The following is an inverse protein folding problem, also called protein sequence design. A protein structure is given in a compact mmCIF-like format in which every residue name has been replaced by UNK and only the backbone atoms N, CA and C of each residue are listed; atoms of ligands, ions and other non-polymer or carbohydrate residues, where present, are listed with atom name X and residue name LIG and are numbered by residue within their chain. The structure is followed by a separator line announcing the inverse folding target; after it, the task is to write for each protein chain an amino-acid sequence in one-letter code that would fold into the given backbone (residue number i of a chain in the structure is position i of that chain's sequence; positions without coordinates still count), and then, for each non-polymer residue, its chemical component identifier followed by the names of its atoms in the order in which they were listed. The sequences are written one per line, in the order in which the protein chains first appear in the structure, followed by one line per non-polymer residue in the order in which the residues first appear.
data_IF_452304911417
#
_entry.id   IF_452304911417
#
_cell.length_a   1.000
_cell.length_b   1.000
_cell.length_c   1.000
_cell.angle_alpha   90.00
_cell.angle_beta   90.00
_cell.angle_gamma   90.00
#
_symmetry.space_group_name_H-M   'P 1'
#
loop_
_entity.id
_entity.type
_entity.pdbx_description
1 polymer ?
#
# COMPACT_ATOMS: atom_id res chain seq x y z
N UNK A 1 -38.93 -43.03 15.10
CA UNK A 1 -38.04 -42.83 15.97
C UNK A 1 -36.85 -42.98 15.69
N UNK A 2 -36.33 -44.49 14.76
CA UNK A 2 -34.84 -44.57 14.65
C UNK A 2 -34.40 -43.70 13.53
N UNK A 3 -35.02 -43.36 12.21
CA UNK A 3 -34.79 -41.85 11.12
C UNK A 3 -34.52 -41.12 11.46
N UNK A 4 -35.40 -40.74 13.27
CA UNK A 4 -34.93 -39.16 13.62
C UNK A 4 -33.86 -38.72 14.01
N UNK A 5 -33.46 -39.83 14.71
CA UNK A 5 -32.34 -40.22 15.73
C UNK A 5 -30.85 -40.14 14.15
N UNK A 6 -30.96 -40.92 13.18
CA UNK A 6 -30.29 -40.81 12.61
C UNK A 6 -29.74 -39.28 11.60
N UNK A 7 -31.16 -38.54 11.83
CA UNK A 7 -30.84 -37.36 11.52
C UNK A 7 -30.32 -36.38 11.98
N UNK A 8 -30.08 -36.76 13.43
CA UNK A 8 -29.54 -35.52 13.93
C UNK A 8 -28.21 -35.82 14.26
N UNK A 9 -27.50 -37.02 13.75
CA UNK A 9 -26.21 -37.16 13.98
C UNK A 9 -25.69 -36.73 12.72
N UNK A 10 -26.14 -36.37 11.64
CA UNK A 10 -25.51 -35.94 10.14
C UNK A 10 -25.36 -34.30 10.29
N UNK A 11 -26.12 -33.48 11.29
CA UNK A 11 -25.82 -32.20 11.47
C UNK A 11 -24.80 -32.00 11.83
N UNK A 12 -24.05 -32.67 13.11
CA UNK A 12 -22.78 -32.47 13.80
C UNK A 12 -21.67 -32.65 13.17
N UNK A 13 -21.40 -33.12 12.04
CA UNK A 13 -20.29 -33.59 11.38
C UNK A 13 -19.76 -32.46 10.02
N UNK A 14 -20.41 -31.26 10.00
CA UNK A 14 -19.91 -30.16 9.05
C UNK A 14 -19.25 -28.68 9.92
N UNK A 15 -19.67 -29.15 11.44
CA UNK A 15 -18.59 -27.85 11.63
C UNK A 15 -17.19 -28.34 11.57
N UNK A 16 -16.62 -27.23 10.32
CA UNK A 16 -15.29 -27.79 9.91
C UNK A 16 -14.91 -25.66 10.79
N UNK A 17 -14.13 -25.57 11.29
CA UNK A 17 -13.93 -24.33 12.27
C UNK A 17 -12.61 -23.66 11.02
N UNK A 18 -13.38 -23.22 9.94
CA UNK A 18 -12.15 -22.65 9.69
C UNK A 18 -11.26 -21.20 10.00
N UNK A 19 -9.91 -22.32 10.57
CA UNK A 19 -9.11 -21.22 11.17
C UNK A 19 -8.32 -20.08 9.96
N UNK A 20 -9.03 -19.02 10.51
CA UNK A 20 -8.41 -17.80 9.50
C UNK A 20 -7.45 -17.79 10.17
N UNK A 21 -6.25 -17.84 9.27
CA UNK A 21 -4.74 -17.70 9.63
C UNK A 21 -4.66 -15.93 9.67
N UNK A 22 -4.45 -15.40 11.20
CA UNK A 22 -4.42 -14.00 11.41
C UNK A 22 -2.79 -13.76 11.45
N UNK A 23 -2.62 -12.68 10.24
CA UNK A 23 -1.42 -12.17 9.87
C UNK A 23 -1.35 -11.66 10.79
N UNK A 24 0.24 -11.49 10.78
CA UNK A 24 1.04 -10.89 11.75
C UNK A 24 1.41 -9.58 11.22
N UNK A 25 1.65 -8.61 11.97
CA UNK A 25 2.19 -7.09 11.55
C UNK A 25 2.78 -6.93 10.65
N UNK A 26 3.61 -8.10 10.40
CA UNK A 26 4.88 -7.77 9.65
C UNK A 26 4.48 -8.19 7.86
N UNK A 27 3.81 -9.26 7.98
CA UNK A 27 2.54 -9.64 6.69
C UNK A 27 1.95 -8.47 6.20
N UNK A 28 1.56 -8.39 7.19
CA UNK A 28 0.30 -6.91 6.70
C UNK A 28 1.21 -6.08 5.93
N UNK A 29 2.35 -5.37 6.62
CA UNK A 29 3.06 -3.94 6.11
C UNK A 29 3.70 -4.92 4.39
N UNK A 30 3.98 -5.93 4.78
CA UNK A 30 4.79 -6.95 3.62
C UNK A 30 3.41 -6.79 1.92
N UNK A 31 2.24 -6.85 2.39
CA UNK A 31 1.04 -6.62 1.73
C UNK A 31 1.32 -5.16 0.71
N UNK A 32 1.48 -4.18 1.39
CA UNK A 32 1.77 -2.49 0.39
C UNK A 32 2.77 -2.77 -0.17
N UNK A 33 3.87 -3.57 0.05
CA UNK A 33 5.39 -3.52 -0.75
C UNK A 33 5.00 -3.84 -1.88
N UNK A 34 5.43 -3.67 -2.89
CA UNK A 34 5.73 -4.56 -4.37
C UNK A 34 7.17 -4.76 -4.74
N UNK A 35 7.49 -6.30 -5.14
CA UNK A 35 8.35 -6.43 -5.14
C UNK A 35 9.20 -6.54 -6.90
N UNK A 36 10.37 -6.14 -7.49
CA UNK A 36 10.48 -6.27 -8.48
C UNK A 36 12.03 -6.73 -9.00
N UNK A 37 12.31 -7.57 -9.59
CA UNK A 37 13.65 -7.77 -10.14
C UNK A 37 14.56 -7.02 -10.91
N UNK A 38 14.80 -5.67 -10.01
CA UNK A 38 15.37 -5.15 -10.61
C UNK A 38 16.35 -4.08 -9.59
N UNK A 39 18.08 -3.04 -9.99
CA UNK A 39 18.43 -2.49 -8.98
C UNK A 39 17.63 -1.26 -8.52
N UNK A 40 18.32 -1.33 -7.54
CA UNK A 40 17.70 0.34 -6.68
C UNK A 40 17.33 1.58 -7.54
N UNK A 41 19.14 1.59 -7.95
CA UNK A 41 19.01 2.98 -9.57
C UNK A 41 17.53 2.98 -10.30
N UNK A 42 17.57 1.80 -11.00
CA UNK A 42 16.41 1.50 -11.75
C UNK A 42 15.27 2.39 -11.27
N UNK A 43 14.89 1.23 -10.25
CA UNK A 43 13.55 1.47 -9.16
C UNK A 43 13.45 2.82 -9.10
N UNK A 44 14.53 3.31 -8.34
CA UNK A 44 14.41 4.75 -7.72
C UNK A 44 14.24 5.95 -8.63
N UNK A 45 15.05 5.61 -9.99
CA UNK A 45 14.52 6.65 -11.06
C UNK A 45 13.29 6.39 -11.98
N UNK A 46 12.83 4.90 -11.64
CA UNK A 46 11.65 5.08 -12.40
C UNK A 46 10.09 5.61 -11.18
N UNK A 47 10.21 5.36 -9.82
CA UNK A 47 9.35 5.99 -9.25
C UNK A 47 9.25 7.17 -9.77
N UNK A 48 10.70 8.01 -9.63
CA UNK A 48 10.79 9.92 -9.63
C UNK A 48 10.01 9.75 -11.23
N UNK A 49 10.14 9.52 -12.03
CA UNK A 49 9.95 9.85 -13.69
C UNK A 49 7.92 9.42 -13.12
N UNK A 50 7.62 8.25 -12.62
CA UNK A 50 6.10 8.19 -12.52
C UNK A 50 4.97 9.37 -11.74
N UNK A 51 6.25 9.92 -10.49
CA UNK A 51 5.67 10.92 -10.06
C UNK A 51 5.69 12.27 -10.86
N UNK A 52 6.85 12.44 -11.27
CA UNK A 52 6.79 13.40 -11.80
C UNK A 52 5.79 13.55 -13.16
N UNK A 53 5.38 12.72 -14.20
CA UNK A 53 4.72 12.06 -15.24
C UNK A 53 3.12 12.60 -14.51
N UNK A 54 2.64 12.43 -13.58
CA UNK A 54 1.57 12.44 -12.88
C UNK A 54 1.31 13.98 -12.34
N UNK A 55 2.20 14.69 -12.67
CA UNK A 55 2.39 16.28 -12.24
C UNK A 55 2.66 16.42 -10.96
N UNK A 56 3.10 15.39 -9.88
CA UNK A 56 3.71 15.29 -8.50
C UNK A 56 5.02 16.11 -8.57
N UNK A 57 5.19 16.90 -7.80
CA UNK A 57 6.01 17.89 -7.22
C UNK A 57 7.29 17.66 -5.60
N UNK A 58 8.23 16.84 -6.54
CA UNK A 58 9.22 16.15 -5.44
C UNK A 58 10.24 17.99 -4.44
N UNK A 59 9.50 17.09 -3.49
CA UNK A 59 9.65 17.59 -2.23
C UNK A 59 11.31 17.39 -1.62
N UNK A 60 11.46 16.22 -1.69
CA UNK A 60 12.71 16.04 -1.40
C UNK A 60 13.18 14.16 -1.87
N UNK A 61 13.82 13.79 -1.84
CA UNK A 61 14.61 12.60 -2.87
C UNK A 61 15.86 12.10 -1.99
N UNK A 62 16.74 11.06 -1.42
CA UNK A 62 17.80 10.51 -1.21
C UNK A 62 17.81 8.92 -1.21
N UNK A 63 18.68 9.25 -2.07
CA UNK A 63 18.87 7.58 -3.01
C UNK A 63 19.15 6.64 -2.04
N UNK A 64 20.55 7.15 -1.29
CA UNK A 64 20.94 6.35 -0.08
C UNK A 64 20.09 5.80 0.71
N UNK A 65 19.06 6.33 1.37
CA UNK A 65 18.14 6.09 1.65
C UNK A 65 17.12 5.05 1.34
N UNK A 66 16.52 5.40 0.17
CA UNK A 66 15.72 5.44 -0.79
C UNK A 66 14.11 5.82 -0.50
N UNK A 67 14.31 7.00 0.00
CA UNK A 67 13.03 7.66 0.53
C UNK A 67 12.32 8.94 -0.79
N UNK A 68 11.82 8.55 -1.57
CA UNK A 68 11.23 9.96 -2.30
C UNK A 68 10.13 10.35 -1.22
N UNK A 69 9.63 12.00 -1.35
CA UNK A 69 8.43 12.53 -1.15
C UNK A 69 8.46 13.61 -2.12
N UNK A 70 6.87 13.55 -2.77
CA UNK A 70 6.22 14.42 -3.36
C UNK A 70 4.46 15.02 -2.62
N UNK A 71 4.82 16.13 -3.28
CA UNK A 71 2.74 16.63 -3.54
C UNK A 71 2.77 16.73 -4.38
N UNK A 72 1.16 16.24 -4.64
CA UNK A 72 0.27 17.04 -6.16
C UNK A 72 0.10 18.63 -6.07
N UNK A 73 -0.26 19.28 -7.21
CA UNK A 73 -0.21 20.94 -7.08
C UNK A 73 -1.86 21.33 -5.77
N UNK A 74 -1.59 21.93 -5.07
CA UNK A 74 -2.76 22.40 -4.57
C UNK A 74 -4.05 22.67 -5.14
N UNK A 75 -5.31 22.33 -4.78
CA UNK A 75 -6.36 22.69 -5.80
C UNK A 75 -7.11 23.50 -5.04
N UNK A 76 -7.86 24.58 -4.76
CA UNK A 76 -8.52 24.85 -4.39
C UNK A 76 -10.21 24.62 -4.54
N UNK A 77 -11.09 23.98 -3.95
CA UNK A 77 -12.19 24.10 -3.94
C UNK A 77 -12.79 25.07 -3.48
N UNK A 78 -13.94 25.88 -3.69
CA UNK A 78 -14.87 27.03 -3.88
C UNK A 78 -16.35 26.29 -3.84
N UNK A 79 -16.82 25.74 -2.66
CA UNK A 79 -17.95 25.01 -2.47
C UNK A 79 -18.66 25.74 -1.11
N UNK A 80 -17.87 26.25 -0.10
CA UNK A 80 -18.39 26.91 1.15
C UNK A 80 -17.34 27.05 1.98
N UNK A 81 -16.22 27.92 1.59
CA UNK A 81 -15.31 28.27 1.78
C UNK A 81 -14.06 27.80 1.14
N UNK A 82 -12.64 28.35 1.00
CA UNK A 82 -11.65 28.35 0.67
C UNK A 82 -10.72 26.62 0.97
N UNK A 83 -11.29 25.98 1.08
CA UNK A 83 -10.13 24.64 1.77
C UNK A 83 -9.11 24.59 0.15
N UNK A 84 -7.92 24.10 0.26
CA UNK A 84 -7.14 24.08 0.08
C UNK A 84 -6.63 22.21 -0.25
N UNK A 85 -6.72 21.76 -0.89
CA UNK A 85 -6.22 19.92 -1.16
C UNK A 85 -5.13 19.50 -2.00
N UNK A 86 -4.56 19.35 -1.20
CA UNK A 86 -3.46 18.00 -2.09
C UNK A 86 -3.39 16.98 -1.43
N UNK A 87 -2.49 16.07 -2.33
CA UNK A 87 -2.24 14.67 -2.22
C UNK A 87 -0.85 14.49 -2.01
N UNK A 88 -0.32 14.08 -0.74
CA UNK A 88 1.10 13.65 -0.37
C UNK A 88 1.34 12.10 -0.83
N UNK A 89 2.75 11.80 -1.73
CA UNK A 89 3.00 10.77 -1.23
C UNK A 89 4.43 10.57 -1.07
N UNK A 90 4.88 9.71 -0.09
CA UNK A 90 5.88 9.02 0.52
C UNK A 90 6.57 7.50 -0.24
N UNK A 91 7.47 7.48 -1.32
CA UNK A 91 7.69 6.06 -1.75
C UNK A 91 8.68 5.48 -0.75
N UNK A 92 8.83 4.69 -0.99
CA UNK A 92 10.46 3.97 -0.11
C UNK A 92 11.04 2.74 -0.93
N UNK A 93 11.88 2.98 -2.02
CA UNK A 93 12.94 1.80 -2.47
C UNK A 93 13.94 1.56 -1.72
N UNK A 94 13.60 -0.18 -1.34
CA UNK A 94 14.27 -0.78 -0.34
C UNK A 94 15.39 -1.87 -1.55
N UNK A 95 16.77 -1.90 -1.18
CA UNK A 95 17.19 -3.08 -2.46
C UNK A 95 17.40 -4.56 -0.81
N UNK A 96 17.36 -5.21 -1.65
CA UNK A 96 17.61 -6.68 -1.19
C UNK A 96 18.72 -7.54 -1.56
N UNK A 97 19.70 -6.67 -2.76
CA UNK A 97 20.52 -7.19 -3.71
C UNK A 97 20.97 -6.70 -4.60
N UNK A 98 21.03 -6.84 -5.57
CA UNK A 98 21.77 -6.36 -6.79
C UNK A 98 20.39 -6.04 -7.93
N UNK A 99 19.96 -7.08 -7.97
CA UNK A 99 18.65 -6.90 -8.69
C UNK A 99 17.39 -7.49 -8.26
N UNK A 100 17.12 -7.28 -6.79
CA UNK A 100 15.94 -7.31 -6.01
C UNK A 100 15.96 -6.16 -5.41
N UNK A 101 14.48 -5.48 -5.62
CA UNK A 101 14.29 -4.49 -5.24
C UNK A 101 12.78 -4.14 -4.93
N UNK A 102 12.58 -3.61 -3.82
CA UNK A 102 11.08 -3.40 -3.66
C UNK A 102 10.20 -2.15 -3.17
N UNK A 103 9.51 -1.63 -3.28
CA UNK A 103 8.45 -0.30 -3.42
C UNK A 103 7.54 -0.40 -2.90
N UNK A 104 7.35 0.44 -1.40
CA UNK A 104 6.54 1.17 -0.92
C UNK A 104 5.74 2.44 -1.52
N UNK A 105 4.35 2.74 -1.61
CA UNK A 105 3.81 3.87 -1.82
C UNK A 105 2.91 4.32 -0.64
N UNK A 106 3.16 5.44 -0.28
CA UNK A 106 1.96 5.49 1.17
C UNK A 106 1.53 7.24 0.10
N UNK A 107 -0.57 7.20 -0.26
CA UNK A 107 -0.59 8.88 -0.25
C UNK A 107 -1.31 9.18 1.15
N UNK A 108 -1.37 10.61 1.39
CA UNK A 108 -1.95 10.72 2.29
C UNK A 108 -2.70 12.44 1.64
N UNK A 109 -4.03 12.42 1.85
CA UNK A 109 -4.61 13.81 1.53
C UNK A 109 -4.91 14.31 2.44
N UNK A 110 -4.43 16.18 1.99
CA UNK A 110 -4.41 16.95 3.03
C UNK A 110 -5.33 17.52 2.58
N UNK A 111 -6.43 18.38 3.55
CA UNK A 111 -7.08 19.25 3.60
C UNK A 111 -7.13 20.35 4.64
N UNK A 112 -6.92 21.64 3.70
CA UNK A 112 -6.62 22.36 4.81
C UNK A 112 -7.71 23.34 4.19
N UNK A 113 -8.29 24.18 5.70
CA UNK A 113 -9.45 24.77 5.40
C UNK A 113 -9.87 26.08 6.05
#
# INVERSE_FOLDING_TARGET
MKHTLILSTLILLFSSCQSSKQLSSLELQAFQRKEFATSKDIAFGSVMSVLQDLGYIVSSADKDTGLISAASPTKNVVFFGSHMQNTSVNAFVESFGPKRTAIRLNFVENQEG
#
